data_IF_579710123743
#
_entry.id   IF_579710123743
#
_cell.length_a   1.000
_cell.length_b   1.000
_cell.length_c   1.000
_cell.angle_alpha   90.00
_cell.angle_beta   90.00
_cell.angle_gamma   90.00
#
_symmetry.space_group_name_H-M   'P 1'
#
loop_
_entity.id
_entity.type
_entity.pdbx_description
1 polymer ?
#
# COMPACT_ATOMS: atom_id res chain seq x y z
N UNK A 1 27.89 38.69 26.74
CA UNK A 1 27.90 37.45 26.57
C UNK A 1 26.70 37.34 25.54
N UNK A 2 26.71 37.35 24.15
CA UNK A 2 25.90 37.02 23.35
C UNK A 2 26.10 35.76 22.57
N UNK A 3 24.63 35.01 23.41
CA UNK A 3 24.10 34.03 22.95
C UNK A 3 23.61 33.52 21.26
N UNK A 4 24.55 32.80 20.36
CA UNK A 4 24.53 32.37 19.42
C UNK A 4 23.24 31.72 19.37
N UNK A 5 21.95 31.72 19.45
CA UNK A 5 21.18 30.93 18.86
C UNK A 5 21.92 30.20 17.36
N UNK A 6 22.03 28.92 17.58
CA UNK A 6 22.32 28.58 15.93
C UNK A 6 20.57 27.67 15.44
N UNK A 7 20.32 28.09 14.11
CA UNK A 7 19.04 27.53 13.62
C UNK A 7 19.34 25.84 13.71
N UNK A 8 18.16 24.93 14.22
CA UNK A 8 17.97 23.23 14.29
C UNK A 8 17.44 23.38 12.74
N UNK A 9 18.40 23.01 11.90
CA UNK A 9 17.87 22.42 10.32
C UNK A 9 16.82 21.14 10.83
N UNK A 10 15.72 21.10 10.32
CA UNK A 10 14.36 20.30 10.65
C UNK A 10 14.76 19.71 9.57
N UNK A 11 15.67 18.18 9.26
CA UNK A 11 15.52 18.18 8.19
C UNK A 11 15.04 16.21 8.98
N UNK A 12 14.20 16.38 9.14
CA UNK A 12 13.35 14.95 8.85
C UNK A 12 12.34 14.53 7.82
N UNK A 13 12.58 14.47 6.56
CA UNK A 13 11.95 13.51 5.13
C UNK A 13 12.19 12.54 6.19
N UNK A 14 10.68 12.33 6.48
CA UNK A 14 10.38 10.49 6.84
C UNK A 14 9.70 10.37 5.61
N UNK A 15 10.33 9.75 5.42
CA UNK A 15 10.66 8.65 3.88
C UNK A 15 9.25 7.27 4.05
N UNK A 16 7.99 7.97 4.45
CA UNK A 16 7.25 7.11 4.58
C UNK A 16 6.43 6.96 2.75
N UNK A 17 5.97 5.65 2.68
CA UNK A 17 6.42 4.75 0.94
C UNK A 17 4.79 5.25 1.19
N UNK A 18 4.08 5.69 0.13
CA UNK A 18 2.53 6.46 0.26
C UNK A 18 2.11 6.04 -1.48
N UNK A 19 1.30 5.33 -1.48
CA UNK A 19 0.41 4.57 -2.52
C UNK A 19 -0.69 4.89 -2.25
N UNK A 20 -2.00 5.19 -3.58
CA UNK A 20 -3.27 5.97 -3.43
C UNK A 20 -3.91 4.92 -3.95
N UNK A 21 -5.35 5.07 -2.67
CA UNK A 21 -6.00 3.96 -3.18
C UNK A 21 -7.28 4.40 -4.56
N UNK A 22 -7.87 3.44 -5.06
CA UNK A 22 -8.71 3.38 -6.17
C UNK A 22 -9.27 4.32 -6.35
N UNK A 23 -9.07 4.95 -7.75
CA UNK A 23 -9.93 5.92 -8.12
C UNK A 23 -11.02 5.13 -8.84
N UNK A 24 -12.32 6.47 -8.78
CA UNK A 24 -13.88 5.63 -9.60
C UNK A 24 -13.35 5.72 -11.28
N UNK A 25 -13.65 4.95 -11.84
CA UNK A 25 -13.82 5.33 -13.51
C UNK A 25 -14.38 6.40 -14.24
N UNK A 26 -13.47 7.57 -14.20
CA UNK A 26 -14.13 8.41 -15.07
C UNK A 26 -13.09 8.22 -16.47
N UNK A 27 -13.72 8.23 -17.61
CA UNK A 27 -13.41 7.87 -19.14
C UNK A 27 -12.50 9.09 -19.54
N UNK A 28 -11.52 9.06 -19.90
CA UNK A 28 -10.46 9.94 -20.88
C UNK A 28 -9.57 10.46 -20.17
N UNK A 29 -8.27 9.89 -20.86
CA UNK A 29 -7.59 10.45 -21.64
C UNK A 29 -6.42 10.08 -21.91
N UNK A 30 -5.58 9.63 -22.56
CA UNK A 30 -4.45 9.51 -23.66
C UNK A 30 -3.66 7.91 -23.05
N UNK A 31 -4.01 6.92 -22.82
CA UNK A 31 -3.16 5.41 -23.22
C UNK A 31 -2.83 5.27 -24.16
N UNK A 32 -2.97 5.97 -24.94
CA UNK A 32 -2.59 6.15 -26.61
C UNK A 32 -1.17 5.10 -26.97
N UNK A 33 -0.12 5.21 -25.93
CA UNK A 33 1.31 5.09 -26.34
C UNK A 33 1.63 3.97 -25.75
N UNK A 34 1.06 3.32 -24.98
CA UNK A 34 1.58 2.42 -24.11
C UNK A 34 1.41 1.20 -25.10
N UNK A 35 2.15 0.38 -25.68
CA UNK A 35 1.76 -0.81 -26.41
C UNK A 35 2.01 -2.56 -25.91
N UNK A 36 0.94 -3.30 -25.95
CA UNK A 36 1.59 -4.53 -25.50
C UNK A 36 2.93 -5.01 -26.00
N UNK A 37 3.96 -5.31 -24.63
CA UNK A 37 5.23 -5.10 -24.74
C UNK A 37 5.33 -6.75 -24.15
N UNK A 38 4.92 -7.04 -23.58
CA UNK A 38 5.32 -8.70 -22.57
C UNK A 38 4.29 -9.27 -22.01
N UNK A 39 4.13 -10.80 -21.65
CA UNK A 39 3.20 -11.80 -21.25
C UNK A 39 3.67 -12.44 -20.53
N UNK A 40 3.30 -12.70 -19.64
CA UNK A 40 3.40 -13.78 -18.07
C UNK A 40 2.06 -14.80 -18.15
N UNK A 41 2.44 -15.63 -17.51
CA UNK A 41 1.63 -16.53 -16.88
C UNK A 41 -0.14 -15.76 -16.57
N UNK A 42 0.59 -14.83 -15.35
CA UNK A 42 -0.85 -14.15 -15.31
C UNK A 42 -1.13 -12.56 -14.95
N UNK A 43 0.01 -11.97 -16.23
CA UNK A 43 -0.52 -10.64 -16.09
C UNK A 43 0.13 -10.27 -17.92
N UNK A 44 -0.33 -9.22 -18.21
CA UNK A 44 0.06 -8.37 -19.81
C UNK A 44 0.79 -7.29 -19.61
N UNK A 45 1.92 -6.88 -19.74
CA UNK A 45 2.44 -5.69 -19.42
C UNK A 45 2.38 -4.90 -20.41
N UNK A 46 1.93 -3.33 -20.79
CA UNK A 46 1.83 -2.66 -21.60
C UNK A 46 2.95 -1.24 -21.12
N UNK A 47 3.53 -0.57 -22.68
CA UNK A 47 4.75 0.16 -21.97
C UNK A 47 4.81 0.72 -23.44
N UNK A 48 6.26 1.88 -23.25
CA UNK A 48 7.02 2.39 -24.38
C UNK A 48 8.11 1.81 -24.01
N UNK A 49 8.44 1.47 -25.76
CA UNK A 49 9.99 0.92 -26.06
C UNK A 49 10.89 1.39 -25.13
N UNK A 50 11.35 2.53 -24.50
CA UNK A 50 12.31 2.88 -23.69
C UNK A 50 12.07 2.08 -22.35
N UNK A 51 10.78 1.45 -21.76
CA UNK A 51 11.27 0.74 -20.36
C UNK A 51 10.65 -0.62 -20.68
N UNK A 52 10.69 -1.38 -22.40
CA UNK A 52 11.45 -2.59 -22.25
C UNK A 52 11.94 -3.32 -21.54
N UNK A 53 13.12 -2.67 -21.18
CA UNK A 53 14.00 -3.41 -20.50
C UNK A 53 13.66 -4.05 -18.80
N UNK A 54 12.47 -2.90 -18.31
CA UNK A 54 12.47 -3.72 -16.90
C UNK A 54 11.42 -4.87 -16.62
N UNK A 55 10.33 -4.75 -18.01
CA UNK A 55 9.24 -5.52 -17.74
C UNK A 55 9.67 -7.17 -17.34
N UNK A 56 11.13 -7.34 -17.59
CA UNK A 56 11.08 -9.37 -16.92
C UNK A 56 11.68 -9.20 -15.51
N UNK A 57 12.07 -8.31 -14.91
CA UNK A 57 11.92 -7.80 -13.31
C UNK A 57 10.15 -7.28 -13.00
N UNK A 58 9.60 -7.12 -13.06
CA UNK A 58 8.33 -6.81 -13.17
C UNK A 58 7.33 -8.38 -13.26
N UNK A 59 7.40 -8.86 -14.20
CA UNK A 59 7.04 -10.17 -14.30
C UNK A 59 7.46 -10.97 -13.57
N UNK A 60 9.08 -11.40 -13.20
CA UNK A 60 9.38 -11.79 -12.35
C UNK A 60 9.11 -11.93 -10.85
N UNK A 61 8.66 -10.81 -10.12
CA UNK A 61 8.49 -10.08 -9.18
C UNK A 61 6.96 -10.55 -8.61
N UNK A 62 5.60 -10.02 -9.62
CA UNK A 62 4.64 -10.46 -9.90
C UNK A 62 4.48 -11.89 -9.66
N UNK A 63 4.73 -12.66 -10.48
CA UNK A 63 4.72 -14.06 -10.83
C UNK A 63 5.00 -14.93 -9.45
N UNK A 64 6.15 -14.59 -9.25
CA UNK A 64 7.02 -15.29 -7.68
C UNK A 64 5.51 -14.68 -6.43
N UNK A 65 5.44 -13.51 -6.29
CA UNK A 65 4.25 -13.69 -5.10
C UNK A 65 2.56 -13.61 -5.67
N UNK A 66 2.89 -13.95 -6.76
CA UNK A 66 1.06 -14.33 -7.35
C UNK A 66 -0.28 -15.77 -6.63
N UNK A 67 1.29 -16.89 -6.61
CA UNK A 67 0.35 -17.73 -5.77
C UNK A 67 0.20 -17.80 -4.31
N UNK A 68 1.45 -16.80 -3.64
CA UNK A 68 0.90 -16.64 -2.32
C UNK A 68 -0.21 -16.09 -1.78
N UNK A 69 -0.28 -14.81 -2.83
CA UNK A 69 -1.08 -14.09 -2.35
C UNK A 69 -2.77 -14.02 -2.80
N UNK A 70 -3.02 -15.18 -3.86
CA UNK A 70 -4.34 -15.16 -4.28
C UNK A 70 -4.27 -16.51 -3.02
N UNK A 71 -3.54 -17.49 -3.49
CA UNK A 71 -3.92 -18.50 -2.26
C UNK A 71 -4.37 -18.19 -1.01
N UNK A 72 -3.65 -17.60 -0.71
CA UNK A 72 -3.74 -16.89 0.86
C UNK A 72 -5.45 -16.27 1.11
N UNK A 73 -5.72 -15.37 0.08
CA UNK A 73 -7.08 -15.28 -0.09
C UNK A 73 -8.16 -15.88 -0.43
N UNK A 74 -7.42 -16.92 -0.50
CA UNK A 74 -8.62 -17.78 -1.24
C UNK A 74 -9.35 -17.66 -2.62
N UNK A 75 -8.63 -17.29 -3.90
CA UNK A 75 -9.35 -17.02 -4.93
C UNK A 75 -8.49 -17.09 -5.75
N UNK A 76 -9.05 -16.89 -7.01
CA UNK A 76 -9.25 -17.64 -8.60
C UNK A 76 -8.95 -15.78 -9.19
N UNK A 77 -7.76 -15.44 -10.22
CA UNK A 77 -8.04 -14.76 -11.44
C UNK A 77 -8.52 -15.46 -12.63
N UNK A 78 -9.47 -15.32 -13.31
CA UNK A 78 -8.98 -15.96 -14.45
C UNK A 78 -8.51 -15.30 -15.43
N UNK A 79 -8.40 -14.24 -15.86
CA UNK A 79 -7.64 -13.28 -16.63
C UNK A 79 -6.69 -12.63 -16.54
N UNK A 80 -5.83 -12.51 -17.27
CA UNK A 80 -4.66 -11.47 -17.45
C UNK A 80 -4.86 -10.28 -16.49
N UNK A 81 -3.49 -10.33 -15.43
CA UNK A 81 -3.91 -8.63 -14.96
C UNK A 81 -2.99 -7.78 -15.90
N UNK A 82 -3.70 -6.28 -16.23
CA UNK A 82 -2.56 -5.63 -17.14
C UNK A 82 -2.07 -4.54 -16.63
N UNK A 83 -0.77 -4.67 -16.63
CA UNK A 83 0.28 -4.01 -15.68
C UNK A 83 0.63 -2.91 -16.89
N UNK A 84 0.62 -1.37 -16.49
CA UNK A 84 0.69 0.19 -17.49
C UNK A 84 1.87 0.51 -16.88
N UNK A 85 2.97 0.50 -17.40
CA UNK A 85 4.00 0.88 -16.68
C UNK A 85 4.69 2.49 -17.70
N UNK A 86 4.58 3.74 -17.33
CA UNK A 86 4.72 4.86 -17.55
C UNK A 86 5.87 5.17 -17.76
N UNK A 87 6.36 5.95 -18.40
CA UNK A 87 8.07 6.38 -18.61
C UNK A 87 8.53 7.60 -17.44
N UNK A 88 7.28 8.27 -17.15
CA UNK A 88 8.19 9.08 -15.68
C UNK A 88 6.76 9.67 -14.94
N UNK A 89 6.87 10.30 -14.01
CA UNK A 89 5.66 10.44 -12.94
C UNK A 89 4.42 11.44 -13.19
N UNK A 90 4.98 12.45 -14.64
CA UNK A 90 4.14 12.89 -14.76
C UNK A 90 2.88 12.47 -15.83
N UNK A 91 3.20 11.47 -16.55
CA UNK A 91 2.72 10.70 -17.69
C UNK A 91 2.11 9.51 -16.70
N UNK A 92 2.31 9.33 -15.73
CA UNK A 92 1.69 8.52 -14.73
C UNK A 92 0.62 9.10 -14.05
N UNK A 93 1.24 10.16 -13.45
CA UNK A 93 0.17 11.12 -12.54
C UNK A 93 -1.29 11.71 -13.22
N UNK A 94 -1.05 11.95 -14.74
CA UNK A 94 -1.92 12.26 -16.05
C UNK A 94 -2.87 11.19 -16.18
N UNK A 95 -2.02 9.97 -16.02
CA UNK A 95 -2.94 8.54 -16.44
C UNK A 95 -3.98 8.20 -15.33
N UNK A 96 -3.67 8.35 -14.20
CA UNK A 96 -4.70 8.57 -13.08
C UNK A 96 -5.36 9.69 -12.68
N UNK A 97 -5.67 10.59 -13.51
CA UNK A 97 -6.35 11.82 -13.39
C UNK A 97 -6.17 12.36 -12.03
N UNK A 98 -4.76 12.39 -11.83
CA UNK A 98 -4.56 13.12 -10.81
C UNK A 98 -3.21 14.39 -11.26
N UNK A 99 -2.92 14.78 -12.10
CA UNK A 99 -2.09 15.58 -12.60
C UNK A 99 -0.93 15.99 -12.01
N UNK A 100 -1.38 16.93 -10.39
CA UNK A 100 -0.64 17.40 -9.33
C UNK A 100 -0.60 16.45 -8.11
N UNK A 101 -0.46 15.09 -8.60
CA UNK A 101 0.06 13.94 -7.64
C UNK A 101 0.98 14.19 -6.97
N UNK A 102 1.20 14.28 -5.35
CA UNK A 102 2.60 14.12 -5.07
C UNK A 102 3.49 13.29 -5.95
N UNK A 103 4.83 13.96 -5.65
CA UNK A 103 6.25 12.72 -6.16
C UNK A 103 5.85 11.45 -5.60
N UNK A 104 5.39 11.29 -4.61
CA UNK A 104 5.57 9.88 -3.68
C UNK A 104 4.80 9.11 -4.24
N UNK A 105 3.38 9.37 -4.97
CA UNK A 105 2.29 8.65 -5.56
C UNK A 105 2.93 7.81 -7.13
N UNK A 106 3.45 6.76 -7.02
CA UNK A 106 4.09 6.29 -8.38
C UNK A 106 3.20 5.19 -8.67
N UNK A 107 2.38 4.33 -7.99
CA UNK A 107 1.46 2.92 -7.52
C UNK A 107 0.06 3.57 -8.00
N UNK A 108 -0.87 2.91 -8.64
CA UNK A 108 -2.04 2.91 -8.37
C UNK A 108 -2.87 1.62 -9.26
N UNK A 109 -3.95 1.21 -8.52
CA UNK A 109 -4.74 0.31 -9.26
C UNK A 109 -5.98 0.79 -9.84
N UNK A 110 -6.49 0.55 -11.28
CA UNK A 110 -7.95 0.70 -11.55
C UNK A 110 -8.87 -0.17 -12.43
N UNK A 111 -9.72 -0.39 -11.25
CA UNK A 111 -10.26 -2.36 -11.46
C UNK A 111 -9.14 -3.02 -12.14
N UNK A 112 -9.01 -4.05 -12.97
CA UNK A 112 -7.58 -5.04 -12.62
C UNK A 112 -7.23 -4.26 -13.92
N UNK A 113 -6.58 -3.30 -13.54
CA UNK A 113 -5.37 -3.03 -14.36
C UNK A 113 -4.87 -2.04 -13.33
N UNK A 114 -3.04 -2.43 -13.13
CA UNK A 114 -2.08 -2.05 -12.09
C UNK A 114 -1.17 -0.95 -13.38
N UNK A 115 -1.47 0.36 -12.52
CA UNK A 115 -0.50 1.49 -13.05
C UNK A 115 0.55 1.86 -12.10
N UNK A 116 2.08 1.63 -13.16
CA UNK A 116 3.01 2.12 -11.65
C UNK A 116 3.85 3.24 -12.92
N UNK A 117 4.43 4.24 -12.85
CA UNK A 117 5.91 4.85 -12.97
C UNK A 117 6.84 3.94 -13.55
N UNK A 118 7.75 3.97 -14.34
CA UNK A 118 8.81 2.65 -14.38
C UNK A 118 10.10 3.03 -14.16
N UNK A 119 9.86 1.52 -12.95
CA UNK A 119 11.56 1.50 -12.10
C UNK A 119 12.86 2.42 -12.63
N UNK A 120 12.78 2.19 -14.06
CA UNK A 120 14.11 2.71 -14.78
C UNK A 120 13.91 4.43 -14.63
N UNK A 121 12.78 5.25 -13.85
CA UNK A 121 12.84 6.38 -13.91
C UNK A 121 11.67 6.87 -12.97
N UNK A 122 11.94 6.19 -11.60
CA UNK A 122 11.41 6.64 -10.32
C UNK A 122 11.02 7.65 -9.58
N UNK A 123 11.20 8.97 -10.43
CA UNK A 123 11.16 10.29 -9.72
C UNK A 123 12.70 10.62 -8.84
N UNK A 124 11.86 11.52 -7.46
CA UNK A 124 12.95 11.99 -6.31
C UNK A 124 13.01 11.06 -5.74
N UNK A 125 11.80 10.58 -5.15
CA UNK A 125 11.76 9.64 -3.53
C UNK A 125 11.64 8.72 -4.03
N UNK A 126 11.48 7.54 -4.56
CA UNK A 126 11.63 6.59 -5.05
C UNK A 126 12.81 5.69 -5.55
N UNK A 127 13.26 4.53 -5.30
CA UNK A 127 14.22 3.83 -6.03
C UNK A 127 13.96 2.73 -6.69
N UNK A 128 14.11 2.11 -7.44
CA UNK A 128 14.01 1.05 -8.81
C UNK A 128 13.53 -0.47 -7.63
N UNK A 129 14.39 -0.50 -6.32
CA UNK A 129 13.96 -1.74 -5.67
C UNK A 129 12.14 -1.56 -5.21
N UNK A 130 12.36 0.40 -4.41
CA UNK A 130 11.14 0.17 -4.08
C UNK A 130 10.05 0.11 -5.21
N UNK A 131 9.98 0.18 -5.98
CA UNK A 131 8.73 0.06 -7.09
C UNK A 131 8.74 -1.60 -7.44
N UNK A 132 10.05 -2.33 -7.03
CA UNK A 132 9.93 -3.93 -7.42
C UNK A 132 8.33 -4.26 -6.00
N UNK A 133 8.29 -3.34 -4.89
CA UNK A 133 7.17 -3.49 -3.94
C UNK A 133 6.12 -2.95 -4.09
N UNK A 134 6.52 -1.75 -4.78
CA UNK A 134 5.03 -0.82 -5.04
C UNK A 134 4.23 -1.59 -5.56
N UNK A 135 4.82 -2.56 -6.98
CA UNK A 135 3.87 -3.17 -8.26
C UNK A 135 3.33 -4.55 -7.04
N UNK A 136 4.37 -4.66 -6.24
CA UNK A 136 3.29 -6.26 -5.45
C UNK A 136 2.25 -5.26 -4.46
N UNK A 137 2.51 -4.60 -4.20
CA UNK A 137 1.13 -3.60 -3.08
C UNK A 137 -0.18 -3.56 -3.81
N UNK A 138 0.44 -2.84 -5.44
CA UNK A 138 -0.79 -2.61 -6.02
C UNK A 138 -1.66 -3.86 -6.61
N UNK A 139 -0.82 -4.80 -6.64
CA UNK A 139 -1.42 -6.25 -7.27
C UNK A 139 -2.54 -6.87 -6.05
N UNK A 140 -2.15 -6.82 -4.56
CA UNK A 140 -2.22 -7.10 -3.72
C UNK A 140 -3.86 -6.32 -3.24
N UNK A 141 -4.21 -5.00 -3.51
CA UNK A 141 -5.16 -4.07 -3.88
C UNK A 141 -6.51 -4.96 -4.86
N UNK A 142 -5.90 -5.55 -6.07
CA UNK A 142 -6.85 -5.81 -6.58
C UNK A 142 -7.07 -7.25 -6.20
N UNK A 143 -5.89 -8.27 -5.80
CA UNK A 143 -6.70 -8.95 -5.50
C UNK A 143 -7.75 -9.35 -4.30
N UNK A 144 -7.34 -8.27 -3.05
CA UNK A 144 -8.12 -8.09 -1.94
C UNK A 144 -9.73 -7.64 -2.82
N UNK A 145 -9.85 -6.71 -3.70
CA UNK A 145 -10.89 -6.79 -4.18
C UNK A 145 -11.71 -7.95 -4.93
N UNK A 146 -10.54 -8.68 -5.29
CA UNK A 146 -11.65 -10.08 -5.74
C UNK A 146 -11.95 -10.79 -4.33
N UNK A 147 -11.21 -10.83 -3.35
CA UNK A 147 -11.59 -11.88 -2.12
C UNK A 147 -12.61 -10.99 -1.79
N UNK A 148 -12.64 -10.06 -1.51
CA UNK A 148 -14.09 -9.39 -1.06
C UNK A 148 -15.83 -9.14 -2.30
N UNK A 149 -15.28 -9.69 -3.17
CA UNK A 149 -15.95 -10.11 -4.62
C UNK A 149 -17.01 -8.20 -4.84
N UNK A 150 -18.67 -8.88 -5.19
CA UNK A 150 -19.74 -7.62 -5.18
C UNK A 150 -19.95 -7.19 -3.94
N UNK A 151 -19.67 -7.77 -2.21
CA UNK A 151 -19.87 -6.68 -1.50
C UNK A 151 -19.32 -5.66 -1.71
N UNK A 152 -20.13 -4.35 -1.55
CA UNK A 152 -20.00 -2.86 -1.47
C UNK A 152 -18.70 -2.43 -1.07
N UNK A 153 -17.72 -2.28 -1.73
CA UNK A 153 -16.26 -1.78 -1.58
C UNK A 153 -16.05 -0.34 -0.55
N UNK A 154 -17.56 -0.25 -0.05
CA UNK A 154 -17.36 0.84 0.64
C UNK A 154 -17.56 0.39 2.64
N UNK A 155 -17.17 -1.49 2.63
CA UNK A 155 -16.99 -1.67 3.98
C UNK A 155 -15.47 -1.96 4.46
N UNK A 156 -14.53 -1.60 3.20
CA UNK A 156 -13.26 -2.46 3.88
C UNK A 156 -12.35 -1.08 4.18
N UNK A 157 -12.08 -1.30 5.63
CA UNK A 157 -11.37 -0.41 6.42
C UNK A 157 -10.05 0.22 5.47
N UNK A 158 -10.01 1.66 5.45
CA UNK A 158 -8.66 2.15 4.95
C UNK A 158 -7.30 1.45 5.07
N UNK A 159 -7.29 1.78 6.78
CA UNK A 159 -6.17 1.29 7.19
C UNK A 159 -5.51 -0.71 7.18
N UNK A 160 -6.55 -1.26 6.75
CA UNK A 160 -6.58 -2.79 6.50
C UNK A 160 -6.18 -2.85 5.11
N UNK A 161 -7.20 -2.06 4.47
CA UNK A 161 -6.19 -2.53 2.84
C UNK A 161 -4.44 -2.17 2.89
N UNK A 162 -4.79 -0.68 2.87
CA UNK A 162 -3.06 -0.31 3.08
C UNK A 162 -2.32 -1.16 3.60
N UNK A 163 -2.34 -1.60 4.49
CA UNK A 163 -1.61 -2.15 6.00
C UNK A 163 -1.16 -3.38 5.76
N UNK A 164 -2.85 -4.35 4.95
CA UNK A 164 -2.25 -5.71 4.72
C UNK A 164 -1.41 -5.06 3.05
N UNK A 165 -1.43 -4.44 2.43
CA UNK A 165 -0.66 -4.09 0.66
C UNK A 165 0.44 -4.28 1.12
N UNK A 166 0.97 -3.38 2.33
CA UNK A 166 2.02 -3.28 2.60
C UNK A 166 2.98 -4.88 3.49
N UNK A 167 2.16 -5.03 4.23
CA UNK A 167 2.50 -6.44 5.05
C UNK A 167 3.26 -7.58 3.29
N UNK A 168 2.03 -7.46 2.80
CA UNK A 168 2.31 -8.68 1.29
C UNK A 168 3.23 -8.39 0.75
N UNK A 169 3.77 -6.65 0.03
CA UNK A 169 4.57 -5.98 0.12
C UNK A 169 6.00 -6.25 0.22
N UNK A 170 5.85 -7.45 1.53
CA UNK A 170 7.23 -6.90 2.15
C UNK A 170 7.70 -5.37 2.49
N UNK A 171 7.01 -4.36 2.30
CA UNK A 171 7.25 -2.63 2.93
C UNK A 171 7.81 -2.90 4.02
N UNK A 172 7.27 -3.38 5.04
CA UNK A 172 7.49 -2.75 6.67
C UNK A 172 9.15 -2.80 6.86
N UNK A 173 9.51 -2.58 7.29
CA UNK A 173 11.17 -2.32 7.77
C UNK A 173 11.73 -1.76 8.75
N UNK A 174 12.61 -1.49 9.43
CA UNK A 174 13.09 -1.16 10.69
C UNK A 174 12.93 0.66 11.07
N UNK A 175 13.22 0.99 9.65
CA UNK A 175 12.66 2.40 9.91
C UNK A 175 11.07 2.88 9.84
N UNK A 176 10.25 2.07 9.28
CA UNK A 176 9.03 2.00 9.49
C UNK A 176 8.59 1.66 11.31
N UNK A 177 9.22 0.69 11.87
CA UNK A 177 8.52 -0.14 12.92
C UNK A 177 9.13 1.62 14.09
N UNK A 178 10.56 2.07 14.02
CA UNK A 178 11.23 2.94 14.61
C UNK A 178 10.86 4.33 14.37
N UNK A 179 9.97 4.15 13.30
CA UNK A 179 9.18 6.20 13.00
C UNK A 179 7.77 5.76 13.82
N UNK A 180 7.05 4.63 13.64
CA UNK A 180 5.63 4.44 14.56
C UNK A 180 5.86 4.18 16.25
N UNK A 181 7.19 3.65 16.31
CA UNK A 181 7.05 3.65 17.96
C UNK A 181 7.76 4.75 18.02
N UNK A 182 8.30 5.94 17.77
CA UNK A 182 8.41 7.32 17.98
C UNK A 182 7.13 8.21 18.02
N UNK A 183 6.00 8.11 16.89
CA UNK A 183 4.90 8.53 16.97
C UNK A 183 4.04 8.56 18.04
N UNK A 184 4.40 7.29 18.90
CA UNK A 184 3.80 6.96 20.03
C UNK A 184 4.26 7.55 20.93
N UNK A 185 5.14 7.28 21.17
CA UNK A 185 5.71 8.13 22.53
C UNK A 185 5.69 9.95 22.68
N UNK A 186 5.40 10.33 21.75
CA UNK A 186 4.93 11.69 21.80
C UNK A 186 3.46 12.36 21.81
N UNK A 187 2.73 11.04 21.32
CA UNK A 187 1.43 12.21 21.20
C UNK A 187 0.41 10.31 21.41
N UNK A 188 -0.87 10.67 21.59
CA UNK A 188 -1.76 9.15 21.43
C UNK A 188 -2.08 9.10 20.24
N UNK A 189 -1.46 7.91 19.44
CA UNK A 189 -2.65 7.36 18.32
C UNK A 189 -3.60 8.06 17.80
N UNK A 190 -3.92 8.03 16.23
CA UNK A 190 -4.85 8.14 15.73
C UNK A 190 -5.92 6.57 15.98
N UNK A 191 -6.87 6.57 16.59
CA UNK A 191 -7.84 5.53 16.77
C UNK A 191 -7.78 4.88 14.90
N UNK A 192 -8.59 3.78 14.84
CA UNK A 192 -8.67 2.59 13.95
C UNK A 192 -9.64 3.76 12.98
N UNK A 193 -11.02 4.09 13.89
CA UNK A 193 -11.75 4.38 13.03
C UNK A 193 -11.42 6.34 12.39
N UNK A 194 -10.53 6.73 13.09
CA UNK A 194 -9.93 7.77 12.48
C UNK A 194 -8.80 7.45 11.41
N UNK A 195 -8.26 6.59 11.34
CA UNK A 195 -7.27 5.93 10.08
C UNK A 195 -8.22 5.79 9.06
N UNK A 196 -9.68 5.43 9.55
CA UNK A 196 -10.68 4.79 8.39
C UNK A 196 -10.87 5.87 7.28
N UNK A 197 -11.49 7.09 8.28
CA UNK A 197 -12.33 8.32 8.15
C UNK A 197 -11.23 9.66 7.53
N UNK A 198 -10.06 9.48 7.46
CA UNK A 198 -9.15 10.80 6.86
C UNK A 198 -8.80 10.62 5.72
N UNK A 199 -9.01 12.17 5.57
CA UNK A 199 -8.55 12.03 3.85
C UNK A 199 -7.19 11.61 3.64
N UNK A 200 -6.90 11.16 2.58
CA UNK A 200 -5.40 10.98 2.04
C UNK A 200 -4.53 11.76 2.51
N UNK A 201 -4.29 12.86 2.62
CA UNK A 201 -3.65 14.14 2.97
C UNK A 201 -3.72 13.79 4.09
N UNK A 202 -4.28 13.69 5.24
CA UNK A 202 -4.44 13.83 6.49
C UNK A 202 -3.64 12.50 7.11
N UNK A 203 -4.50 10.98 6.03
CA UNK A 203 -3.90 9.74 6.44
C UNK A 203 -2.14 9.74 6.43
N UNK A 204 -1.76 10.68 5.07
CA UNK A 204 -0.01 10.62 4.93
C UNK A 204 0.63 11.25 6.40
N UNK A 205 0.09 12.38 6.70
CA UNK A 205 0.67 13.82 7.30
C UNK A 205 0.64 12.59 9.05
N UNK A 206 -0.43 11.66 9.30
CA UNK A 206 -0.25 11.54 10.41
C UNK A 206 0.44 9.79 10.65
N UNK A 207 1.52 9.33 9.71
CA UNK A 207 2.32 8.24 9.39
C UNK A 207 1.10 6.90 9.06
N UNK A 208 0.00 7.43 8.35
CA UNK A 208 -1.50 6.61 9.01
C UNK A 208 -0.94 4.82 8.30
N UNK A 209 0.21 5.20 6.85
CA UNK A 209 0.55 3.91 6.23
C UNK A 209 1.37 3.21 7.19
N UNK A 210 2.65 3.80 7.84
CA UNK A 210 3.24 3.34 8.74
C UNK A 210 2.36 2.41 9.87
N UNK A 211 1.55 3.47 10.30
CA UNK A 211 0.89 2.81 11.77
C UNK A 211 -0.50 1.63 11.05
N UNK A 212 -0.75 1.63 9.77
CA UNK A 212 -1.21 0.59 9.49
C UNK A 212 -0.75 -0.27 8.81
N UNK A 213 0.42 -0.67 8.81
CA UNK A 213 1.10 -1.63 8.41
C UNK A 213 1.57 -2.55 9.33
N UNK A 214 1.55 -1.63 10.45
CA UNK A 214 1.88 -1.84 12.16
C UNK A 214 0.75 -2.77 12.89
N UNK A 215 -0.50 -2.38 12.24
CA UNK A 215 -1.43 -2.66 13.11
C UNK A 215 -1.50 -4.14 12.43
N UNK A 216 -1.21 -4.13 10.79
CA UNK A 216 -1.41 -5.62 10.22
C UNK A 216 -0.48 -6.62 10.90
N UNK A 217 0.68 -5.53 11.02
CA UNK A 217 1.65 -7.16 11.70
C UNK A 217 1.64 -7.82 13.05
N UNK A 218 0.97 -6.26 13.78
CA UNK A 218 0.42 -6.86 14.98
C UNK A 218 -0.64 -8.33 14.71
N UNK A 219 -1.52 -8.12 13.79
CA UNK A 219 -2.46 -8.66 14.31
C UNK A 219 -1.66 -10.45 13.50
N UNK A 220 -1.08 -10.18 12.63
CA UNK A 220 -0.66 -11.16 11.91
C UNK A 220 0.56 -12.33 12.97
N UNK A 221 1.47 -11.14 14.06
CA UNK A 221 1.95 -11.73 14.98
C UNK A 221 1.10 -12.26 15.90
N UNK A 222 0.11 -11.56 16.55
CA UNK A 222 -0.16 -12.46 17.66
C UNK A 222 -1.47 -13.60 17.46
N UNK A 223 -2.25 -13.00 16.48
CA UNK A 223 -3.54 -13.69 15.95
C UNK A 223 -3.40 -14.72 15.11
N UNK A 224 -2.46 -14.73 14.16
CA UNK A 224 -2.20 -15.46 12.96
C UNK A 224 -2.72 -14.77 11.91
N UNK A 225 -2.35 -14.92 10.59
CA UNK A 225 -2.38 -14.94 9.23
C UNK A 225 -3.99 -15.32 8.59
N UNK A 226 -4.44 -16.20 9.31
CA UNK A 226 -6.02 -16.80 8.91
C UNK A 226 -6.93 -15.57 9.50
N UNK A 227 -6.78 -15.47 10.99
CA UNK A 227 -7.16 -14.20 11.21
C UNK A 227 -7.78 -12.59 10.36
N UNK A 228 -6.43 -12.15 10.01
CA UNK A 228 -6.31 -11.34 9.19
C UNK A 228 -6.93 -11.46 8.14
N UNK A 229 -7.21 -12.92 7.27
CA UNK A 229 -7.70 -12.98 5.94
C UNK A 229 -9.14 -12.98 5.86
N UNK A 230 -9.54 -13.46 7.24
CA UNK A 230 -11.28 -13.69 7.37
C UNK A 230 -11.54 -12.43 7.86
N UNK A 231 -10.96 -11.12 8.82
CA UNK A 231 -11.00 -9.36 8.14
C UNK A 231 -11.09 -9.02 7.27
N UNK A 232 -9.88 -9.50 6.26
CA UNK A 232 -10.35 -8.61 5.43
C UNK A 232 -11.38 -9.22 3.85
N UNK A 233 -11.97 -10.35 4.55
CA UNK A 233 -13.31 -10.84 3.56
C UNK A 233 -14.59 -10.36 4.50
N UNK A 234 -14.61 -9.81 6.13
CA UNK A 234 -15.51 -9.84 6.74
C UNK A 234 -15.03 -8.66 7.56
N UNK A 235 -14.66 -7.60 7.34
CA UNK A 235 -14.26 -6.19 8.00
C UNK A 235 -15.12 -5.98 8.88
N UNK A 236 -16.40 -6.22 9.00
CA UNK A 236 -17.32 -5.69 10.09
C UNK A 236 -17.44 -6.47 10.92
N UNK A 237 -17.25 -7.66 10.79
CA UNK A 237 -16.94 -8.51 11.76
C UNK A 237 -15.73 -8.54 12.92
N UNK A 238 -14.85 -7.66 13.47
CA UNK A 238 -13.49 -7.66 13.78
C UNK A 238 -13.98 -8.43 15.62
N UNK A 239 -14.78 -8.01 15.92
CA UNK A 239 -15.18 -8.61 17.26
C UNK A 239 -15.51 -9.89 16.96
N UNK A 240 -16.10 -10.27 16.41
CA UNK A 240 -16.26 -11.97 16.20
C UNK A 240 -15.35 -12.72 15.53
N UNK A 241 -14.34 -12.32 15.33
CA UNK A 241 -13.03 -12.48 14.73
C UNK A 241 -12.08 -13.16 15.45
N UNK A 242 -12.25 -11.93 16.54
CA UNK A 242 -10.71 -11.94 17.34
C UNK A 242 -11.38 -12.09 18.42
N UNK A 243 -12.44 -11.84 19.11
CA UNK A 243 -13.39 -12.41 20.09
C UNK A 243 -12.90 -11.24 21.45
N UNK A 244 -12.91 -9.65 20.51
CA UNK A 244 -12.22 -9.05 21.15
C UNK A 244 -13.04 -7.32 20.86
N UNK A 245 -13.60 -6.33 21.70
CA UNK A 245 -13.84 -5.38 21.21
C UNK A 245 -12.82 -4.27 20.33
N UNK A 246 -12.83 -3.59 19.24
CA UNK A 246 -12.06 -2.92 17.94
C UNK A 246 -11.06 -2.27 19.36
N UNK A 247 -11.90 -1.68 20.61
CA UNK A 247 -11.15 -0.76 21.35
C UNK A 247 -9.91 -1.21 22.16
N UNK A 248 -10.10 -2.76 22.15
CA UNK A 248 -8.81 -3.45 23.06
C UNK A 248 -8.02 -4.10 22.09
N UNK A 249 -8.32 -4.39 20.91
CA UNK A 249 -7.20 -4.25 19.83
C UNK A 249 -6.57 -3.31 19.70
N UNK A 250 -7.08 -1.84 19.62
CA UNK A 250 -6.58 -0.96 19.62
C UNK A 250 -4.86 -0.79 20.37
N UNK A 251 -5.84 -1.02 21.76
CA UNK A 251 -4.69 -0.89 23.25
C UNK A 251 -3.31 -2.15 23.04
N UNK A 252 -4.00 -2.83 22.73
CA UNK A 252 -3.04 -4.29 22.23
C UNK A 252 -2.22 -3.87 21.58
N UNK A 253 -2.64 -3.63 20.30
CA UNK A 253 -1.36 -2.85 19.32
C UNK A 253 -0.34 -1.96 19.76
N UNK A 254 -0.67 -0.78 20.69
CA UNK A 254 -0.15 0.34 21.39
C UNK A 254 0.41 -0.42 21.94
N UNK A 255 0.34 -1.80 22.61
CA UNK A 255 1.46 -2.40 23.81
C UNK A 255 2.45 -2.86 23.29
N UNK A 256 1.76 -3.64 21.75
CA UNK A 256 3.00 -4.34 21.27
C UNK A 256 3.83 -3.58 20.29
N UNK A 257 3.64 -2.39 20.04
CA UNK A 257 4.62 -1.70 18.84
C UNK A 257 5.57 -0.85 20.11
N UNK A 258 4.95 -0.68 21.34
CA UNK A 258 5.71 -0.23 22.44
C UNK A 258 6.41 -0.98 23.18
N UNK A 259 6.51 -2.91 23.29
CA UNK A 259 7.27 -3.88 23.53
C UNK A 259 6.61 -3.69 24.95
N UNK A 260 5.77 -3.46 25.18
CA UNK A 260 5.33 -3.45 26.51
C UNK A 260 4.35 -4.77 26.81
N UNK A 261 4.77 -5.66 28.41
CA UNK A 261 4.17 -7.13 28.76
C UNK A 261 3.27 -6.81 28.74
N UNK A 262 2.02 -7.73 27.74
CA UNK A 262 0.85 -7.72 27.89
C UNK A 262 0.42 -8.51 29.13
N UNK A 263 -0.27 -7.99 30.30
CA UNK A 263 -0.31 -8.66 31.17
C UNK A 263 -1.82 -9.41 31.19
#
# INVERSE_FOLDING_TARGET
MRTKTRPVILNMLSIAIFVFLTIPKLVGQNTDSLGLAKESQHFAFFSTKGDIGVLDSLAIILENNYARITNRLGIQIEKKINVKVFPDIKSFHVAINYPDAPDWVVGSCIGDELLMVSPLNPGSIHTYESLMQVIVHEFVHIAVYYAIGNKVVTGLPKWLNEGYAQYEAGQINEYIRKSVESSLREKLPPTWAQLNTASAMEFGHMNGYGLSVSIVEFLVDTYGIDKLVSLIKEPESIETIYGLPENTLEKQWIQYVKHEKTE
#
